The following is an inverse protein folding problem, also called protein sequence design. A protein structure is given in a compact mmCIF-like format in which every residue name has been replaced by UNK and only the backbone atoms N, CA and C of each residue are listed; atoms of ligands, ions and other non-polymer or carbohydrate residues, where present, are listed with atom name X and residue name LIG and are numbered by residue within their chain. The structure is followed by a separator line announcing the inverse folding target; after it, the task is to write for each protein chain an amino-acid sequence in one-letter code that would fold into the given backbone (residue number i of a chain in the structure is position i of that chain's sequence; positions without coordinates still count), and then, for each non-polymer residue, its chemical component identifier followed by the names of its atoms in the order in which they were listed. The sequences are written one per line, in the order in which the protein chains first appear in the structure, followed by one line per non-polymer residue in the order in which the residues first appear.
data_IF_033307438930
#
_entry.id   IF_033307438930
#
_cell.length_a   1.000
_cell.length_b   1.000
_cell.length_c   1.000
_cell.angle_alpha   90.00
_cell.angle_beta   90.00
_cell.angle_gamma   90.00
#
_symmetry.space_group_name_H-M   'P 1'
#
loop_
_entity.id
_entity.type
_entity.pdbx_description
1 polymer ?
#
# COMPACT_ATOMS: atom_id res chain seq x y z
N UNK A 1 -54.92 -14.52 6.69
CA UNK A 1 -54.63 -13.03 6.82
C UNK A 1 -53.36 -11.91 7.78
N UNK A 2 -53.17 -12.72 8.63
CA UNK A 2 -52.05 -11.80 9.62
C UNK A 2 -50.17 -12.26 9.44
N UNK A 3 -50.58 -13.54 8.32
CA UNK A 3 -49.44 -13.59 7.77
C UNK A 3 -49.09 -13.34 6.61
N UNK A 4 -49.64 -13.11 5.86
CA UNK A 4 -49.33 -12.24 4.39
C UNK A 4 -48.85 -10.96 4.71
N UNK A 5 -49.01 -10.10 5.74
CA UNK A 5 -48.40 -8.81 5.97
C UNK A 5 -47.63 -8.61 6.51
N UNK A 6 -47.38 -9.66 7.47
CA UNK A 6 -45.79 -9.88 8.37
C UNK A 6 -44.57 -10.43 7.08
N UNK A 7 -45.06 -11.21 5.81
CA UNK A 7 -44.22 -11.67 5.14
C UNK A 7 -44.13 -10.66 3.86
N UNK A 8 -44.82 -9.43 3.28
CA UNK A 8 -44.81 -8.33 2.80
C UNK A 8 -43.90 -7.16 3.41
N UNK A 9 -43.88 -7.08 4.59
CA UNK A 9 -42.81 -6.21 5.43
C UNK A 9 -41.26 -6.88 5.78
N UNK A 10 -41.32 -8.39 5.24
CA UNK A 10 -40.15 -8.64 5.44
C UNK A 10 -39.70 -8.48 4.05
N UNK A 11 -40.41 -8.53 2.66
CA UNK A 11 -39.67 -8.65 1.49
C UNK A 11 -39.02 -7.42 1.08
N UNK A 12 -40.41 -6.08 1.85
CA UNK A 12 -39.63 -4.54 1.89
C UNK A 12 -38.49 -4.42 2.79
N UNK A 13 -38.13 -5.04 3.57
CA UNK A 13 -36.99 -5.01 4.38
C UNK A 13 -35.36 -5.32 4.24
N UNK A 14 -35.78 -6.66 3.03
CA UNK A 14 -34.95 -6.28 2.22
C UNK A 14 -34.64 -6.22 1.03
N UNK A 15 -35.24 -5.69 0.53
CA UNK A 15 -35.10 -4.99 -0.85
C UNK A 15 -34.55 -3.53 -0.36
N UNK A 16 -34.90 -3.14 0.57
CA UNK A 16 -34.05 -1.73 1.13
C UNK A 16 -32.51 -1.58 1.50
N UNK A 17 -32.19 -3.21 1.78
CA UNK A 17 -30.86 -3.19 2.41
C UNK A 17 -29.71 -3.44 1.15
N UNK A 18 -30.13 -4.00 -0.06
CA UNK A 18 -29.84 -4.26 -1.19
C UNK A 18 -29.44 -2.95 -2.01
N UNK A 19 -30.42 -2.15 -1.96
CA UNK A 19 -30.56 -1.31 -2.80
C UNK A 19 -29.46 0.07 -2.03
N UNK A 20 -29.25 -0.19 -0.40
CA UNK A 20 -27.99 0.54 0.05
C UNK A 20 -26.84 0.17 -0.59
N UNK A 21 -26.75 -0.77 -0.62
CA UNK A 21 -25.52 -1.77 -1.16
C UNK A 21 -24.88 -1.19 -2.45
N UNK A 22 -25.91 -1.15 -3.63
CA UNK A 22 -25.54 -1.00 -4.42
C UNK A 22 -25.13 0.28 -5.00
N UNK A 23 -25.97 1.33 -4.25
CA UNK A 23 -25.40 2.71 -4.41
C UNK A 23 -24.12 3.59 -3.60
N UNK A 24 -23.56 2.60 -2.52
CA UNK A 24 -22.46 3.46 -1.78
C UNK A 24 -21.39 2.48 -2.29
N UNK A 25 -20.52 3.39 -3.06
CA UNK A 25 -19.30 2.92 -3.69
C UNK A 25 -18.13 2.53 -2.31
N UNK A 26 -17.60 1.25 -2.48
CA UNK A 26 -16.65 0.90 -1.56
C UNK A 26 -15.44 0.95 -1.53
N UNK A 27 -14.30 0.97 -0.25
CA UNK A 27 -13.54 1.04 -0.62
C UNK A 27 -12.55 -0.46 -0.06
N UNK A 28 -12.28 -0.90 -1.32
CA UNK A 28 -11.06 -2.75 -1.24
C UNK A 28 -9.56 -2.14 -0.22
N UNK A 29 -9.60 -3.19 0.15
CA UNK A 29 -7.81 -3.26 0.60
C UNK A 29 -7.51 -4.37 1.04
N UNK A 30 -6.03 -4.28 0.31
CA UNK A 30 -5.18 -5.55 -0.35
C UNK A 30 -3.71 -5.15 0.33
N UNK A 31 -3.19 -6.14 1.28
CA UNK A 31 -2.00 -6.18 1.55
C UNK A 31 -1.14 -6.96 0.69
N UNK A 32 0.26 -6.38 0.96
CA UNK A 32 1.20 -6.74 -0.46
C UNK A 32 2.50 -6.62 0.36
N UNK A 33 3.34 -7.33 0.34
CA UNK A 33 4.52 -7.16 0.32
C UNK A 33 5.69 -6.88 -0.76
N UNK A 34 6.82 -6.67 -0.54
CA UNK A 34 7.68 -6.13 -1.44
C UNK A 34 9.19 -5.98 -1.02
N UNK A 35 10.12 -5.57 -1.90
CA UNK A 35 11.31 -4.60 -1.59
C UNK A 35 11.00 -3.02 -2.66
N UNK A 36 11.38 -2.38 -2.05
CA UNK A 36 11.55 -0.68 -2.56
C UNK A 36 13.28 -1.10 -3.21
N UNK A 37 13.47 0.00 -4.36
CA UNK A 37 14.70 0.24 -5.45
C UNK A 37 15.46 0.58 -4.57
N UNK A 38 16.82 0.41 -4.26
CA UNK A 38 17.86 1.31 -3.81
C UNK A 38 17.60 2.77 -4.29
N UNK A 39 18.68 3.38 -3.18
CA UNK A 39 18.87 4.65 -3.60
C UNK A 39 19.44 5.02 -4.55
N UNK A 40 19.20 6.04 -5.45
CA UNK A 40 20.45 6.70 -6.44
C UNK A 40 21.63 7.03 -6.04
N UNK A 41 22.86 6.52 -6.59
CA UNK A 41 24.02 6.73 -6.23
C UNK A 41 24.37 6.42 -5.08
N UNK A 42 25.97 6.79 -4.64
CA UNK A 42 26.41 6.49 -3.59
C UNK A 42 26.49 7.56 -2.51
N UNK A 43 25.83 8.00 -1.37
CA UNK A 43 26.06 8.71 -0.25
C UNK A 43 26.83 7.96 1.05
N UNK A 44 26.66 8.99 2.20
CA UNK A 44 26.74 8.46 3.08
C UNK A 44 25.69 7.81 3.63
N UNK A 45 26.21 7.03 4.81
CA UNK A 45 25.08 5.97 5.22
C UNK A 45 24.17 6.80 5.67
N UNK A 46 23.74 7.22 6.41
CA UNK A 46 22.87 7.83 7.18
C UNK A 46 21.94 8.66 5.98
N UNK A 47 23.02 9.55 5.33
CA UNK A 47 21.76 9.90 4.18
C UNK A 47 21.33 9.35 3.40
N UNK A 48 21.58 8.09 2.51
CA UNK A 48 20.86 6.86 1.98
C UNK A 48 19.97 6.34 2.80
N UNK A 49 20.20 6.54 4.21
CA UNK A 49 18.81 5.66 4.82
C UNK A 49 17.78 6.01 5.00
N UNK A 50 18.13 7.57 5.29
CA UNK A 50 16.90 8.72 5.37
C UNK A 50 16.56 8.46 3.67
N UNK A 51 16.80 8.86 2.50
CA UNK A 51 16.58 8.86 1.04
C UNK A 51 15.61 7.64 1.05
N UNK A 52 15.90 5.98 1.66
CA UNK A 52 15.36 4.91 1.40
C UNK A 52 14.01 4.57 2.22
N UNK A 53 13.99 5.32 3.31
CA UNK A 53 13.17 5.36 4.70
C UNK A 53 11.97 6.37 4.43
N UNK A 54 12.06 7.67 3.87
CA UNK A 54 11.27 8.89 3.96
C UNK A 54 11.23 9.81 2.25
N UNK A 55 10.32 10.71 2.80
CA UNK A 55 10.54 11.79 1.14
C UNK A 55 9.44 10.81 -0.05
N UNK A 56 10.10 11.96 -0.74
CA UNK A 56 8.99 12.02 -2.18
C UNK A 56 9.09 10.19 -2.89
N UNK A 57 10.58 9.88 -3.31
CA UNK A 57 11.05 8.60 -3.76
C UNK A 57 10.56 7.83 -2.94
N UNK A 58 10.71 7.57 -1.77
CA UNK A 58 9.84 6.61 -0.80
C UNK A 58 8.09 6.16 -1.21
N UNK A 59 7.78 7.50 -1.39
CA UNK A 59 6.25 7.88 -1.62
C UNK A 59 5.72 7.28 -2.89
N UNK A 60 6.93 7.42 -3.77
CA UNK A 60 6.52 6.96 -4.92
C UNK A 60 6.78 5.94 -5.58
N UNK A 61 7.62 5.15 -4.44
CA UNK A 61 8.07 3.97 -4.53
C UNK A 61 6.82 2.57 -4.17
N UNK A 62 6.13 3.11 -2.67
CA UNK A 62 5.36 2.85 -2.50
C UNK A 62 4.07 2.97 -3.29
N UNK A 63 3.73 3.69 -3.61
CA UNK A 63 2.55 3.61 -4.84
C UNK A 63 2.67 2.91 -6.23
N UNK A 64 4.06 2.79 -6.33
CA UNK A 64 3.95 2.20 -7.49
C UNK A 64 4.18 0.59 -7.30
N UNK A 65 4.44 0.36 -6.18
CA UNK A 65 3.90 -1.11 -5.36
C UNK A 65 2.80 -1.37 -5.70
N UNK A 66 1.96 -0.79 -5.08
CA UNK A 66 0.58 -1.06 -4.90
C UNK A 66 -0.03 -0.90 -6.14
N UNK A 67 0.56 -0.37 -6.71
CA UNK A 67 -0.40 -0.10 -8.39
C UNK A 67 0.11 -1.72 -9.23
N UNK A 68 0.82 -2.37 -8.63
CA UNK A 68 1.06 -3.34 -9.22
C UNK A 68 0.17 -4.54 -9.10
N UNK A 69 -0.49 -4.41 -8.21
CA UNK A 69 -2.14 -4.80 -8.07
C UNK A 69 -2.57 -5.13 -9.06
N UNK A 70 -3.00 -3.94 -10.00
CA UNK A 70 -3.96 -3.58 -10.88
C UNK A 70 -3.74 -1.95 -11.10
N UNK A 71 -5.15 -1.77 -12.06
CA UNK A 71 -4.94 -0.48 -12.62
C UNK A 71 -6.20 0.28 -11.20
N UNK A 72 -5.90 1.59 -10.32
CA UNK A 72 -6.42 2.29 -9.52
C UNK A 72 -6.27 1.89 -8.50
N UNK A 73 -5.42 1.26 -7.89
CA UNK A 73 -4.76 0.41 -6.28
C UNK A 73 -3.77 1.89 -6.41
N UNK A 74 -4.17 1.83 -5.00
CA UNK A 74 -3.13 3.17 -4.36
C UNK A 74 -2.32 2.62 -3.11
N UNK A 75 -1.78 3.85 -2.43
CA UNK A 75 -1.25 3.18 -1.30
C UNK A 75 -1.90 4.05 -0.25
N UNK A 76 -1.86 3.11 0.63
CA UNK A 76 -2.99 3.33 2.26
C UNK A 76 -1.84 3.74 3.15
N UNK A 77 -1.30 2.78 3.38
CA UNK A 77 -0.78 2.54 5.09
C UNK A 77 0.48 1.61 4.87
N UNK A 78 1.69 1.92 5.71
CA UNK A 78 2.91 0.77 6.11
C UNK A 78 2.03 -0.04 7.19
N UNK A 79 2.10 -1.19 6.92
CA UNK A 79 1.58 -2.46 7.69
C UNK A 79 2.27 -2.76 8.66
N UNK A 80 4.14 -3.21 7.49
CA UNK A 80 5.68 -3.46 8.43
C UNK A 80 6.30 -2.71 7.66
N UNK A 81 7.50 -1.92 8.91
CA UNK A 81 8.38 -1.07 7.62
C UNK A 81 9.20 -1.48 6.87
N UNK A 82 9.36 -3.18 7.45
CA UNK A 82 10.43 -4.34 6.59
C UNK A 82 12.13 -4.11 7.08
N UNK A 83 13.16 -4.47 6.86
CA UNK A 83 14.42 -4.25 6.87
C UNK A 83 14.89 -3.27 6.12
N UNK A 84 16.01 -2.59 6.92
CA UNK A 84 16.77 -1.05 6.16
C UNK A 84 18.11 -1.72 5.91
N UNK A 85 18.43 -2.45 4.51
CA UNK A 85 19.40 -2.77 3.72
C UNK A 85 20.56 -2.31 3.36
N UNK A 86 21.97 -1.59 3.82
CA UNK A 86 22.59 -0.63 3.29
C UNK A 86 24.06 -1.14 2.95
N UNK A 87 23.94 -1.37 1.41
CA UNK A 87 25.02 -1.90 1.12
C UNK A 87 25.97 -0.74 0.85
N UNK A 88 27.42 -1.66 0.72
CA UNK A 88 28.46 -0.48 0.30
C UNK A 88 28.82 -0.37 -1.61
N UNK A 89 28.91 0.55 -1.81
CA UNK A 89 28.61 0.53 -3.72
C UNK A 89 30.07 0.11 -4.04
N UNK A 90 30.01 -0.78 -4.94
CA UNK A 90 31.05 -1.00 -6.14
C UNK A 90 32.28 -1.68 -5.34
N UNK A 91 32.04 -2.71 -4.19
CA UNK A 91 33.39 -3.53 -4.12
C UNK A 91 34.41 -2.36 -3.14
N UNK A 92 33.99 -1.17 -3.09
CA UNK A 92 34.36 -0.74 -1.86
C UNK A 92 34.65 -1.04 -0.05
N UNK A 93 35.78 -0.55 0.35
CA UNK A 93 35.97 -1.32 1.93
C UNK A 93 35.03 -0.53 2.90
N UNK A 94 34.31 -1.30 3.49
CA UNK A 94 33.34 -1.21 4.56
C UNK A 94 34.25 -0.24 5.24
N UNK A 95 35.30 0.44 5.27
CA UNK A 95 35.55 1.82 6.26
C UNK A 95 35.08 3.06 5.47
N UNK A 96 34.92 3.15 4.23
CA UNK A 96 34.34 4.31 3.32
C UNK A 96 32.79 4.77 4.01
N UNK A 97 32.59 5.49 4.16
CA UNK A 97 30.95 6.30 5.14
C UNK A 97 30.69 6.93 4.02
N UNK A 98 30.88 6.98 3.17
CA UNK A 98 30.31 7.86 1.77
C UNK A 98 29.88 7.35 0.89
N UNK A 99 29.85 5.95 0.54
CA UNK A 99 29.84 5.01 -0.50
C UNK A 99 28.72 3.85 -0.33
N UNK A 100 27.48 4.31 0.22
CA UNK A 100 26.43 3.10 -0.10
C UNK A 100 25.22 3.55 -0.33
N UNK A 101 24.27 2.59 -0.47
CA UNK A 101 23.13 2.07 -1.36
C UNK A 101 22.05 1.80 -0.56
N UNK A 102 20.88 2.39 0.33
CA UNK A 102 20.19 1.65 0.94
C UNK A 102 18.99 1.32 0.47
N UNK A 103 18.15 0.31 0.68
CA UNK A 103 16.97 -0.02 0.12
C UNK A 103 16.27 -1.00 1.75
N UNK A 104 14.74 -0.73 1.33
CA UNK A 104 13.87 -0.84 2.10
C UNK A 104 13.62 -2.41 1.72
N UNK A 105 13.37 -3.85 2.36
CA UNK A 105 13.44 -5.14 2.09
C UNK A 105 12.21 -5.62 2.80
N UNK A 106 11.60 -6.09 2.34
CA UNK A 106 10.14 -6.89 2.92
C UNK A 106 9.57 -5.91 3.85
N UNK A 107 8.98 -5.19 2.94
CA UNK A 107 7.94 -4.12 3.76
C UNK A 107 6.86 -4.44 3.21
N UNK A 108 5.61 -3.99 4.19
CA UNK A 108 4.58 -4.72 3.97
C UNK A 108 3.59 -3.65 3.86
N UNK A 109 2.53 -3.41 2.97
CA UNK A 109 1.61 -2.06 2.41
C UNK A 109 0.38 -2.49 2.69
N UNK A 110 -0.27 -1.55 2.93
CA UNK A 110 -1.47 -1.83 2.59
C UNK A 110 -2.23 -0.40 1.75
N UNK A 111 -2.57 -1.20 0.67
CA UNK A 111 -3.18 -0.25 -0.65
C UNK A 111 -4.46 -0.49 -1.22
N UNK A 112 -5.52 0.35 -1.45
CA UNK A 112 -6.29 0.49 -1.53
C UNK A 112 -6.90 0.61 -3.17
N UNK A 113 -7.96 0.65 -3.24
CA UNK A 113 -8.73 0.41 -4.01
C UNK A 113 -10.09 1.52 -4.27
N UNK A 114 -10.55 2.52 -4.28
CA UNK A 114 -11.62 3.28 -4.60
C UNK A 114 -13.00 3.01 -5.70
N UNK A 115 -13.52 2.29 -5.11
CA UNK A 115 -15.22 2.20 -6.37
C UNK A 115 -15.72 3.11 -6.51
N UNK A 116 -16.08 3.13 -7.59
CA UNK A 116 -17.09 4.43 -7.77
C UNK A 116 -18.39 3.60 -7.71
N UNK A 117 -19.27 4.41 -6.99
CA UNK A 117 -20.89 4.01 -6.80
C UNK A 117 -21.79 3.86 -8.16
N UNK A 118 -21.47 4.12 -9.23
CA UNK A 118 -21.62 3.80 -10.41
C UNK A 118 -21.70 3.05 -11.76
#
# INVERSE_FOLDING_TARGET
MKVTRICLLFLLYFFSNQAMALFQGGIDYQVISGNLRPTPGCKNKQKAARQATTGYRFKKQTKVLCQQIGYGWNFSAVEDSGELVCEPCDGKPENSTENYQCYVKNITLKCRLIRRGW
#
